data_IF_226720404213
#
_entry.id   IF_226720404213
#
_cell.length_a   1.000
_cell.length_b   1.000
_cell.length_c   1.000
_cell.angle_alpha   90.00
_cell.angle_beta   90.00
_cell.angle_gamma   90.00
#
_symmetry.space_group_name_H-M   'P 1'
#
loop_
_entity.id
_entity.type
_entity.pdbx_description
1 polymer ?
#
# COMPACT_ATOMS: atom_id res chain seq x y z
N UNK A 1 -29.88 18.85 -10.39
CA UNK A 1 -30.11 17.74 -11.10
C UNK A 1 -29.50 18.18 -13.05
N UNK A 2 -28.17 18.02 -12.79
CA UNK A 2 -26.78 18.77 -13.47
C UNK A 2 -26.90 17.46 -13.86
N UNK A 3 -26.99 16.92 -15.50
CA UNK A 3 -25.44 16.09 -16.02
C UNK A 3 -24.83 17.12 -16.89
N UNK A 4 -23.71 17.21 -16.38
CA UNK A 4 -22.21 17.85 -16.53
C UNK A 4 -21.85 16.50 -17.53
N UNK A 5 -22.31 16.78 -19.22
CA UNK A 5 -21.58 16.11 -20.17
C UNK A 5 -20.11 16.51 -20.45
N UNK A 6 -19.24 16.15 -19.77
CA UNK A 6 -17.91 16.58 -20.73
C UNK A 6 -17.93 15.55 -21.50
N UNK A 7 -18.41 15.99 -22.94
CA UNK A 7 -18.41 15.23 -23.93
C UNK A 7 -16.66 15.76 -25.34
N UNK A 8 -15.87 15.09 -24.52
CA UNK A 8 -14.25 14.84 -25.28
C UNK A 8 -14.43 13.85 -26.37
N UNK A 9 -14.60 13.60 -27.87
CA UNK A 9 -14.40 12.51 -28.84
C UNK A 9 -15.19 11.30 -28.49
N UNK A 10 -16.55 11.46 -28.45
CA UNK A 10 -17.72 10.36 -28.38
C UNK A 10 -17.21 9.34 -27.53
N UNK A 11 -16.13 9.80 -26.35
CA UNK A 11 -16.16 8.15 -25.34
C UNK A 11 -16.66 8.99 -24.34
N UNK A 12 -17.93 7.73 -23.88
CA UNK A 12 -18.60 7.63 -22.43
C UNK A 12 -17.63 7.40 -21.37
N UNK A 13 -17.55 9.00 -20.47
CA UNK A 13 -17.09 8.21 -19.92
C UNK A 13 -17.88 7.97 -18.71
N UNK A 14 -17.46 6.69 -18.20
CA UNK A 14 -18.36 5.78 -16.85
C UNK A 14 -17.19 5.59 -16.05
N UNK A 15 -18.38 5.83 -14.92
CA UNK A 15 -18.09 6.03 -13.49
C UNK A 15 -17.49 4.83 -13.25
N UNK A 16 -16.09 4.97 -12.55
CA UNK A 16 -14.95 3.98 -12.30
C UNK A 16 -15.60 3.14 -10.76
N UNK A 17 -16.22 3.55 -9.65
CA UNK A 17 -16.79 3.64 -8.43
C UNK A 17 -18.02 2.96 -8.54
N UNK A 18 -17.15 1.67 -7.73
CA UNK A 18 -18.89 0.56 -8.01
C UNK A 18 -18.79 -0.31 -9.00
N UNK A 19 -17.97 -0.19 -9.99
CA UNK A 19 -17.56 -1.23 -11.00
C UNK A 19 -17.22 -1.86 -10.49
N UNK A 20 -17.34 -3.28 -11.60
CA UNK A 20 -16.29 -4.67 -11.27
C UNK A 20 -14.98 -4.55 -12.18
N UNK A 21 -14.83 -2.83 -12.66
CA UNK A 21 -13.46 -3.08 -13.12
C UNK A 21 -12.63 -2.27 -11.77
N UNK A 22 -12.92 -1.69 -11.19
CA UNK A 22 -12.89 -0.63 -9.69
C UNK A 22 -12.13 -2.23 -9.02
N UNK A 23 -13.30 -3.12 -8.48
CA UNK A 23 -12.34 -4.50 -7.80
C UNK A 23 -11.36 -5.12 -8.23
N UNK A 24 -11.32 -5.19 -10.14
CA UNK A 24 -10.43 -6.18 -10.73
C UNK A 24 -9.47 -5.05 -10.57
N UNK A 25 -9.26 -3.73 -10.21
CA UNK A 25 -7.72 -2.77 -10.32
C UNK A 25 -7.26 -3.44 -8.48
N UNK A 26 -8.74 -3.37 -7.98
CA UNK A 26 -7.89 -3.24 -6.36
C UNK A 26 -7.23 -4.75 -6.52
N UNK A 27 -7.83 -6.10 -7.02
CA UNK A 27 -7.68 -7.31 -7.05
C UNK A 27 -5.80 -7.61 -8.22
N UNK A 28 -5.84 -6.44 -9.06
CA UNK A 28 -4.53 -6.62 -10.01
C UNK A 28 -3.50 -5.57 -9.12
N UNK A 29 -3.78 -4.40 -8.13
CA UNK A 29 -2.71 -3.73 -7.10
C UNK A 29 -2.27 -4.95 -6.49
N UNK A 30 -3.20 -5.69 -5.44
CA UNK A 30 -2.72 -6.45 -4.70
C UNK A 30 -1.54 -7.80 -4.85
N UNK A 31 -2.21 -8.16 -6.36
CA UNK A 31 -1.18 -9.25 -7.36
C UNK A 31 -0.11 -9.07 -7.24
N UNK A 32 0.14 -7.57 -7.86
CA UNK A 32 1.66 -6.94 -8.02
C UNK A 32 2.30 -6.37 -7.11
N UNK A 33 1.69 -6.02 -6.15
CA UNK A 33 2.48 -5.77 -4.87
C UNK A 33 2.56 -6.77 -4.28
N UNK A 34 2.03 -8.04 -3.97
CA UNK A 34 2.48 -9.37 -3.57
C UNK A 34 4.12 -10.24 -4.19
N UNK A 35 3.46 -9.63 -5.88
CA UNK A 35 4.68 -10.73 -6.35
C UNK A 35 6.04 -9.87 -6.51
N UNK A 36 6.10 -8.21 -6.37
CA UNK A 36 7.06 -7.20 -5.52
C UNK A 36 7.75 -7.83 -4.41
N UNK A 37 6.77 -7.96 -3.39
CA UNK A 37 7.30 -8.49 -2.06
C UNK A 37 8.18 -9.83 -2.48
N UNK A 38 7.48 -10.82 -3.33
CA UNK A 38 7.78 -12.52 -3.52
C UNK A 38 9.22 -12.39 -4.11
N UNK A 39 9.66 -10.92 -4.95
CA UNK A 39 10.64 -11.40 -5.97
C UNK A 39 11.19 -10.90 -5.28
N UNK A 40 11.58 -10.31 -4.54
CA UNK A 40 12.52 -9.54 -3.75
C UNK A 40 13.24 -10.68 -2.84
N UNK A 41 12.01 -11.42 -2.03
CA UNK A 41 12.33 -12.84 -1.31
C UNK A 41 13.54 -13.77 -2.23
N UNK A 42 13.07 -13.75 -3.57
CA UNK A 42 13.41 -14.84 -4.91
C UNK A 42 15.16 -14.62 -4.65
N UNK A 43 14.95 -13.28 -4.74
CA UNK A 43 16.32 -12.30 -5.62
C UNK A 43 17.24 -12.65 -4.26
N UNK A 44 17.21 -12.59 -3.03
CA UNK A 44 17.63 -12.98 -2.28
C UNK A 44 18.14 -14.43 -2.11
N UNK A 45 17.20 -15.00 -2.14
CA UNK A 45 17.68 -16.39 -1.79
C UNK A 45 18.68 -17.02 -2.99
N UNK A 46 18.12 -16.31 -4.12
CA UNK A 46 19.33 -17.01 -5.34
C UNK A 46 20.36 -16.30 -5.16
N UNK A 47 20.41 -15.13 -4.87
CA UNK A 47 21.86 -14.52 -4.69
C UNK A 47 23.06 -15.71 -3.98
N UNK A 48 22.09 -16.06 -2.77
CA UNK A 48 22.35 -17.06 -1.29
C UNK A 48 22.97 -18.03 -1.81
N UNK A 49 22.21 -18.95 -2.97
CA UNK A 49 22.59 -19.81 -3.65
C UNK A 49 23.53 -19.78 -4.66
N UNK A 50 23.83 -18.84 -4.96
CA UNK A 50 24.93 -18.40 -5.93
C UNK A 50 24.65 -18.35 -7.33
N UNK A 51 23.51 -18.42 -7.59
CA UNK A 51 22.71 -18.36 -9.12
C UNK A 51 22.75 -16.38 -9.21
N UNK A 52 23.72 -15.83 -9.67
CA UNK A 52 23.58 -14.38 -10.01
C UNK A 52 22.93 -14.24 -10.83
N UNK A 53 22.59 -14.62 -11.57
CA UNK A 53 21.94 -14.27 -12.86
C UNK A 53 20.25 -14.51 -12.97
N UNK A 54 20.44 -15.55 -12.28
CA UNK A 54 18.53 -15.78 -11.64
C UNK A 54 18.03 -14.34 -10.47
N UNK A 55 18.69 -13.86 -9.98
CA UNK A 55 18.46 -13.17 -8.88
C UNK A 55 18.21 -11.85 -9.60
N UNK A 56 19.19 -11.27 -10.44
CA UNK A 56 19.08 -10.16 -11.21
C UNK A 56 18.34 -10.24 -12.17
N UNK A 57 17.32 -11.14 -12.38
CA UNK A 57 16.58 -11.49 -13.09
C UNK A 57 14.79 -11.14 -12.52
N UNK A 58 14.84 -11.44 -10.98
CA UNK A 58 14.21 -11.67 -9.80
C UNK A 58 13.90 -10.16 -9.55
N UNK A 59 14.88 -9.47 -9.28
CA UNK A 59 15.22 -7.89 -8.82
C UNK A 59 14.01 -6.74 -9.86
N UNK A 60 14.83 -7.17 -11.30
CA UNK A 60 14.35 -6.74 -12.32
C UNK A 60 12.90 -6.79 -12.53
N UNK A 61 12.10 -7.94 -12.35
CA UNK A 61 10.99 -7.92 -12.74
C UNK A 61 10.17 -7.75 -11.63
N UNK A 62 10.65 -7.40 -9.94
CA UNK A 62 10.33 -7.08 -8.92
C UNK A 62 10.08 -5.56 -9.08
N UNK A 63 11.04 -4.86 -9.67
CA UNK A 63 11.17 -3.11 -10.14
C UNK A 63 9.48 -3.54 -10.61
N UNK A 64 9.79 -3.84 -12.32
CA UNK A 64 8.07 -4.15 -13.00
C UNK A 64 7.35 -4.25 -12.52
N UNK A 65 7.15 -4.77 -11.21
CA UNK A 65 5.72 -5.39 -10.72
C UNK A 65 5.63 -4.30 -9.55
N UNK A 66 6.21 -3.62 -9.29
CA UNK A 66 6.05 -2.16 -8.12
C UNK A 66 5.37 -0.93 -9.46
N UNK A 67 5.54 -0.67 -11.04
CA UNK A 67 5.47 -0.16 -11.72
C UNK A 67 4.17 -0.08 -12.17
N UNK A 68 3.68 -1.79 -12.26
CA UNK A 68 2.56 -2.47 -12.72
C UNK A 68 1.67 -1.81 -11.11
N UNK A 69 1.95 -2.00 -9.99
CA UNK A 69 0.81 -1.75 -8.85
C UNK A 69 0.75 -0.42 -8.92
N UNK A 70 1.59 0.43 -9.12
CA UNK A 70 1.01 2.12 -9.53
C UNK A 70 0.42 2.71 -10.32
N UNK A 71 0.28 2.06 -11.48
CA UNK A 71 -0.39 2.06 -12.52
C UNK A 71 -2.34 2.01 -12.15
N UNK A 72 -2.03 0.67 -11.46
CA UNK A 72 -3.57 0.44 -10.96
C UNK A 72 -3.67 1.28 -9.36
N UNK A 73 -2.75 1.63 -8.72
CA UNK A 73 -3.34 2.79 -7.77
C UNK A 73 -3.46 3.63 -8.32
N UNK A 74 -2.95 4.87 -9.11
CA UNK A 74 -3.39 5.78 -9.67
C UNK A 74 -4.79 5.81 -9.99
N UNK A 75 -5.06 4.81 -10.95
CA UNK A 75 -6.96 4.60 -11.33
C UNK A 75 -7.78 4.42 -10.28
N UNK A 76 -7.13 4.05 -9.34
CA UNK A 76 -8.08 3.92 -7.62
C UNK A 76 -7.99 4.98 -6.70
N UNK A 77 -6.65 6.08 -7.49
CA UNK A 77 -6.77 7.31 -6.78
C UNK A 77 -7.12 8.96 -7.84
N UNK A 78 -8.15 8.93 -8.77
CA UNK A 78 -8.41 9.75 -9.46
C UNK A 78 -7.35 10.25 -10.44
N UNK A 79 -6.17 9.38 -10.93
CA UNK A 79 -5.43 9.59 -11.60
C UNK A 79 -3.84 9.50 -10.90
N UNK A 80 -3.25 10.08 -9.89
CA UNK A 80 -2.33 10.03 -9.66
C UNK A 80 -2.23 9.98 -7.74
N UNK A 81 -0.98 9.49 -7.24
CA UNK A 81 -0.65 9.43 -6.16
C UNK A 81 -1.30 10.81 -4.92
N UNK A 82 -1.97 10.60 -3.88
CA UNK A 82 -2.24 11.35 -3.49
C UNK A 82 -1.04 12.38 -2.42
N UNK A 83 -1.96 13.91 -2.15
CA UNK A 83 -0.59 14.22 -1.63
C UNK A 83 -0.30 13.92 -0.27
N UNK A 84 0.73 14.23 0.47
CA UNK A 84 1.63 13.74 1.39
C UNK A 84 0.71 13.99 2.97
N UNK A 85 -0.24 14.63 2.82
CA UNK A 85 -1.23 14.57 4.82
C UNK A 85 -2.20 13.39 4.01
N UNK A 86 -2.77 13.76 3.13
CA UNK A 86 -4.10 12.50 2.46
C UNK A 86 -3.56 10.95 2.63
N UNK A 87 -1.75 10.87 2.13
CA UNK A 87 -1.45 9.92 2.45
C UNK A 87 -1.06 9.50 3.67
N UNK A 88 -0.56 10.49 4.68
CA UNK A 88 -0.49 10.03 5.79
C UNK A 88 -1.78 10.01 6.62
N UNK A 89 -2.76 10.55 6.57
CA UNK A 89 -3.83 10.38 6.98
C UNK A 89 -4.96 8.71 6.50
N UNK A 90 -4.13 8.10 5.72
CA UNK A 90 -4.84 6.64 5.19
C UNK A 90 -4.15 6.07 5.47
N UNK A 91 -2.77 6.32 5.88
CA UNK A 91 -1.43 5.10 6.17
C UNK A 91 -2.13 4.68 7.91
N UNK A 92 -1.92 5.88 8.26
CA UNK A 92 -2.62 6.14 9.64
C UNK A 92 -3.70 5.26 10.06
N UNK A 93 -5.22 5.42 8.89
CA UNK A 93 -6.33 4.74 9.19
C UNK A 93 -6.11 3.79 9.06
N UNK A 94 -4.99 2.65 8.00
CA UNK A 94 -4.52 1.50 7.66
C UNK A 94 -3.75 0.59 8.92
N UNK A 95 -2.71 1.36 9.10
CA UNK A 95 -2.67 0.82 10.51
C UNK A 95 -3.52 0.59 11.81
N UNK A 96 -4.28 1.72 11.88
CA UNK A 96 -4.89 1.35 13.30
C UNK A 96 -5.89 0.62 12.69
N UNK A 97 -6.48 0.14 11.74
CA UNK A 97 -7.32 -1.50 11.33
C UNK A 97 -6.61 -2.25 12.12
N UNK A 98 -5.05 -2.53 11.56
CA UNK A 98 -4.42 -3.39 11.48
C UNK A 98 -4.35 -3.91 12.83
N UNK A 99 -4.32 -3.14 13.95
CA UNK A 99 -3.68 -3.51 15.06
C UNK A 99 -4.97 -3.37 16.05
N UNK A 100 -6.19 -2.91 15.65
CA UNK A 100 -6.88 -2.65 16.74
C UNK A 100 -8.16 -3.77 16.39
N UNK A 101 -8.31 -4.29 14.89
CA UNK A 101 -9.45 -5.28 14.40
C UNK A 101 -8.50 -6.75 13.83
N UNK A 102 -7.42 -6.19 12.61
CA UNK A 102 -7.07 -7.75 11.87
C UNK A 102 -6.43 -8.65 12.74
N UNK A 103 -5.12 -7.74 12.99
CA UNK A 103 -3.92 -8.79 13.96
C UNK A 103 -4.56 -9.40 15.32
N UNK A 104 -5.69 -8.36 15.98
CA UNK A 104 -6.12 -8.81 17.42
C UNK A 104 -7.13 -10.32 17.02
N UNK A 105 -7.67 -10.14 16.06
CA UNK A 105 -8.53 -11.14 15.41
C UNK A 105 -7.19 -12.62 15.21
N UNK A 106 -6.67 -12.47 14.40
CA UNK A 106 -6.15 -13.40 13.96
C UNK A 106 -5.47 -14.04 14.79
N UNK A 107 -5.06 -13.22 15.63
CA UNK A 107 -3.69 -13.56 16.90
C UNK A 107 -5.06 -14.43 18.07
N UNK A 108 -5.91 -13.99 18.04
CA UNK A 108 -7.15 -14.93 18.73
C UNK A 108 -7.49 -16.14 17.91
N UNK A 109 -7.63 -16.35 16.63
CA UNK A 109 -8.15 -17.22 15.92
C UNK A 109 -7.16 -18.94 15.76
N UNK A 110 -5.38 -17.87 15.86
CA UNK A 110 -4.44 -18.57 15.87
C UNK A 110 -4.04 -19.64 17.29
N UNK A 111 -4.57 -18.82 18.42
CA UNK A 111 -4.51 -19.52 19.68
C UNK A 111 -5.74 -20.66 19.41
N UNK A 112 -6.89 -20.41 19.04
CA UNK A 112 -7.76 -21.61 19.23
C UNK A 112 -7.47 -22.59 18.31
N UNK A 113 -6.77 -22.45 17.47
CA UNK A 113 -6.50 -23.33 16.13
C UNK A 113 -5.42 -23.98 16.70
N UNK A 114 -3.97 -23.40 17.63
CA UNK A 114 -3.23 -24.33 18.48
C UNK A 114 -1.85 -23.34 17.96
N UNK A 115 -1.96 -22.80 17.34
CA UNK A 115 -0.52 -21.94 16.56
C UNK A 115 -0.28 -20.79 17.30
N UNK A 116 0.39 -21.13 18.41
CA UNK A 116 0.74 -20.32 19.75
C UNK A 116 1.87 -19.25 19.16
N UNK A 117 3.22 -19.76 18.44
CA UNK A 117 4.18 -18.93 17.77
C UNK A 117 3.62 -18.15 16.57
N UNK A 118 2.86 -18.39 15.90
CA UNK A 118 2.47 -17.71 14.86
C UNK A 118 0.97 -16.21 15.37
N UNK A 119 0.26 -16.90 16.76
CA UNK A 119 -0.32 -15.85 17.30
C UNK A 119 0.41 -14.76 17.92
N UNK A 120 1.62 -15.24 18.69
CA UNK A 120 2.33 -14.29 19.32
C UNK A 120 3.13 -12.96 18.18
N UNK A 121 3.51 -13.73 17.29
CA UNK A 121 3.67 -12.74 16.14
C UNK A 121 2.67 -12.08 15.47
N UNK A 122 1.09 -12.23 15.82
CA UNK A 122 0.51 -11.13 15.04
C UNK A 122 0.13 -10.72 16.16
N UNK A 123 0.26 -10.49 17.57
CA UNK A 123 0.19 -9.49 18.51
C UNK A 123 1.30 -8.68 18.31
N UNK A 124 2.85 -9.27 18.52
CA UNK A 124 4.10 -8.61 18.04
C UNK A 124 3.86 -7.18 16.41
N UNK A 125 3.59 -7.78 15.78
CA UNK A 125 3.23 -6.96 14.86
C UNK A 125 2.01 -5.99 15.11
N UNK A 126 1.06 -6.39 15.36
CA UNK A 126 -0.02 -5.41 15.97
C UNK A 126 0.60 -3.96 16.95
N UNK A 127 0.89 -4.42 17.99
CA UNK A 127 1.92 -3.46 18.98
C UNK A 127 3.03 -2.28 18.15
N UNK A 128 3.16 -2.93 16.69
CA UNK A 128 4.45 -2.46 16.25
C UNK A 128 3.68 -1.47 14.86
N UNK A 129 2.62 -2.07 14.58
CA UNK A 129 0.96 -0.76 14.20
C UNK A 129 0.84 -0.11 14.50
N UNK A 130 0.55 -0.43 15.97
CA UNK A 130 0.49 0.83 16.83
C UNK A 130 1.14 2.58 16.84
N UNK A 131 2.70 1.45 17.00
CA UNK A 131 3.09 2.65 17.07
C UNK A 131 3.73 3.32 15.60
N UNK A 132 3.57 3.22 14.52
CA UNK A 132 3.35 3.69 13.35
C UNK A 132 2.25 4.40 13.04
N UNK A 133 1.22 4.23 13.43
CA UNK A 133 -0.12 4.82 13.83
C UNK A 133 -0.02 6.20 14.25
N UNK A 134 0.65 6.18 15.55
CA UNK A 134 1.12 7.05 16.54
C UNK A 134 1.93 8.53 15.56
N UNK A 135 3.16 7.30 15.19
CA UNK A 135 4.10 8.42 14.05
C UNK A 135 3.34 9.23 13.32
N UNK A 136 2.70 8.42 12.44
CA UNK A 136 1.70 9.36 11.29
C UNK A 136 0.80 10.13 11.38
N UNK A 137 -0.25 9.84 12.77
CA UNK A 137 -1.02 11.26 13.37
C UNK A 137 0.09 12.70 13.88
N UNK A 138 1.07 11.67 14.76
CA UNK A 138 2.10 13.40 14.96
C UNK A 138 2.24 13.92 13.59
N UNK A 139 2.80 13.83 12.53
CA UNK A 139 3.59 14.29 11.30
C UNK A 139 2.22 14.52 10.84
N UNK A 140 0.59 14.60 10.97
CA UNK A 140 -0.22 15.21 10.15
C UNK A 140 -0.17 16.52 11.19
N UNK A 141 -0.29 16.86 12.46
CA UNK A 141 -0.53 17.36 13.12
C UNK A 141 1.17 18.58 13.33
N UNK A 142 1.97 18.25 12.96
CA UNK A 142 3.27 18.95 12.73
C UNK A 142 3.43 19.35 11.37
N UNK A 143 2.23 19.06 10.41
CA UNK A 143 2.34 19.77 9.10
C UNK A 143 1.67 20.59 9.21
N UNK A 144 0.40 20.17 10.29
CA UNK A 144 -0.89 21.03 10.10
C UNK A 144 -0.74 22.45 10.74
N UNK A 145 0.54 22.62 12.23
CA UNK A 145 0.60 23.29 12.79
C UNK A 145 2.44 24.07 12.58
N UNK A 146 2.61 23.55 11.43
CA UNK A 146 3.52 24.20 10.40
C UNK A 146 4.88 23.73 10.99
N UNK A 147 5.23 22.96 11.58
CA UNK A 147 6.75 22.56 12.46
C UNK A 147 7.31 21.57 11.23
N UNK A 148 7.29 21.49 10.42
CA UNK A 148 8.34 20.32 9.70
C UNK A 148 8.51 21.06 8.83
N UNK A 149 9.41 21.53 7.91
CA UNK A 149 10.31 22.27 6.88
C UNK A 149 10.22 21.57 5.82
N UNK A 150 9.46 22.31 4.63
CA UNK A 150 9.10 21.85 3.38
C UNK A 150 10.49 22.42 2.67
N UNK A 151 10.99 21.79 1.49
CA UNK A 151 11.99 22.42 0.29
C UNK A 151 10.90 23.60 -0.25
N UNK A 152 11.90 24.61 -0.06
CA UNK A 152 10.95 25.70 -1.25
C UNK A 152 11.43 25.20 -2.78
N UNK A 153 10.13 25.61 -3.66
CA UNK A 153 10.40 25.21 -4.62
C UNK A 153 11.68 26.01 -5.52
N UNK A 154 12.42 26.53 -4.92
CA UNK A 154 13.48 27.86 -5.11
C UNK A 154 15.15 27.50 -5.01
N UNK A 155 15.45 26.55 -4.94
CA UNK A 155 16.68 25.43 -4.43
C UNK A 155 17.30 24.88 -5.96
N UNK A 156 17.46 25.90 -6.95
CA UNK A 156 18.19 25.29 -7.88
C UNK A 156 19.70 25.22 -7.86
#
# INVERSE_FOLDING_TARGET
>A
MGYVSNVKKGVRIMELKGSKTEKNLMAAFAGESQAHTKYEYYASKAKKDGYEQIAAIFEETSKNEKEHAKLWFKYLHDGDIPDTVTNLKDAASGENYEWTDMYKEFAEVAKEEGFDEIAYLFESVGAIEKHHEERYLKLVGNIEDNLVFQRGEDTV
#
